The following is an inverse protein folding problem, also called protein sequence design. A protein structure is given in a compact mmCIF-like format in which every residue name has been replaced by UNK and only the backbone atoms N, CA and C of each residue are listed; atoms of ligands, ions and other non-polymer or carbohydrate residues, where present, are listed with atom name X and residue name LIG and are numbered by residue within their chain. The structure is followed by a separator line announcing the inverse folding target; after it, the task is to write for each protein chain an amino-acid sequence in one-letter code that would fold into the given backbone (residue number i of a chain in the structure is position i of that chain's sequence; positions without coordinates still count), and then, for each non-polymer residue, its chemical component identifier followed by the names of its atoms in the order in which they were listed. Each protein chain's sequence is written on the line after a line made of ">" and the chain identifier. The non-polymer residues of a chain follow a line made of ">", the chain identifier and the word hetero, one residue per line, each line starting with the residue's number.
data_IF_692925281685
#
_entry.id   IF_692925281685
#
_cell.length_a   1.000
_cell.length_b   1.000
_cell.length_c   1.000
_cell.angle_alpha   90.00
_cell.angle_beta   90.00
_cell.angle_gamma   90.00
#
_symmetry.space_group_name_H-M   'P 1'
#
loop_
_entity.id
_entity.type
_entity.pdbx_description
1 polymer ?
#
# COMPACT_ATOMS: atom_id res chain seq x y z
N UNK A 1 -9.08 -3.36 -7.67
CA UNK A 1 -9.08 -2.94 -8.97
C UNK A 1 -9.94 -1.95 -9.66
N UNK A 2 -11.32 -2.83 -9.42
CA UNK A 2 -12.69 -2.50 -10.26
C UNK A 2 -12.78 -0.75 -9.52
N UNK A 3 -12.65 -0.80 -8.29
CA UNK A 3 -13.41 0.69 -7.93
C UNK A 3 -12.37 1.47 -8.44
N UNK A 4 -10.98 1.18 -8.33
CA UNK A 4 -9.73 2.23 -8.80
C UNK A 4 -10.05 2.63 -9.90
N UNK A 5 -10.43 1.22 -10.97
CA UNK A 5 -10.42 2.14 -12.00
C UNK A 5 -11.59 2.74 -12.39
N UNK A 6 -12.77 3.11 -12.08
CA UNK A 6 -14.20 3.43 -11.78
C UNK A 6 -13.96 4.63 -11.75
N UNK A 7 -13.28 5.06 -10.77
CA UNK A 7 -12.37 6.48 -10.14
C UNK A 7 -11.80 6.69 -11.51
N UNK A 8 -10.82 6.23 -11.68
CA UNK A 8 -10.00 6.48 -12.11
C UNK A 8 -11.03 7.19 -13.88
N UNK A 9 -11.37 6.30 -14.56
CA UNK A 9 -12.65 6.40 -15.48
C UNK A 9 -13.47 7.86 -15.72
N UNK A 10 -14.17 7.45 -14.15
CA UNK A 10 -15.11 8.55 -13.80
C UNK A 10 -14.07 10.41 -14.29
N UNK A 11 -12.82 10.38 -13.67
CA UNK A 11 -12.30 11.72 -13.57
C UNK A 11 -11.13 11.72 -14.81
N UNK A 12 -11.10 10.85 -15.93
CA UNK A 12 -9.83 10.99 -16.63
C UNK A 12 -8.63 10.60 -16.78
N UNK A 13 -8.53 9.75 -15.71
CA UNK A 13 -6.89 9.98 -14.88
C UNK A 13 -6.25 8.42 -15.03
N UNK A 14 -6.57 7.86 -16.64
CA UNK A 14 -5.99 6.88 -17.57
C UNK A 14 -6.20 5.66 -16.63
N UNK A 15 -4.93 4.38 -17.25
CA UNK A 15 -5.64 3.03 -16.86
C UNK A 15 -5.09 2.82 -15.43
N UNK A 16 -5.51 1.98 -14.90
CA UNK A 16 -5.40 1.37 -13.51
C UNK A 16 -4.50 -0.30 -13.96
N UNK A 17 -3.29 -0.56 -13.64
CA UNK A 17 -2.85 -1.47 -13.98
C UNK A 17 -2.63 -2.22 -13.02
N UNK A 18 -3.48 -3.55 -13.01
CA UNK A 18 -3.79 -4.37 -12.27
C UNK A 18 -2.49 -5.81 -12.66
N UNK A 19 -1.42 -6.10 -11.82
CA UNK A 19 -0.62 -7.45 -11.77
C UNK A 19 -0.56 -7.58 -10.89
N UNK A 20 -0.52 -9.20 -11.18
CA UNK A 20 -0.92 -10.66 -10.52
C UNK A 20 -0.54 -12.10 -11.52
N UNK A 21 0.30 -12.91 -10.61
CA UNK A 21 -0.02 -14.23 -11.50
C UNK A 21 -1.10 -14.76 -11.89
N UNK A 22 -1.94 -14.47 -10.40
CA UNK A 22 -3.66 -15.45 -10.44
C UNK A 22 -3.12 -16.66 -10.10
N UNK A 23 -1.47 -17.28 -9.93
CA UNK A 23 -1.67 -18.69 -9.46
C UNK A 23 -2.22 -19.18 -8.16
N UNK A 24 -2.59 -20.62 -7.81
CA UNK A 24 -2.62 -20.94 -7.03
C UNK A 24 -1.94 -22.29 -6.50
N UNK A 25 -1.41 -22.68 -5.30
CA UNK A 25 -1.36 -21.66 -4.05
C UNK A 25 -1.10 -20.53 -4.01
N UNK A 26 -1.16 -19.50 -3.58
CA UNK A 26 -0.68 -18.32 -3.24
C UNK A 26 -0.98 -17.67 -1.79
N UNK A 27 0.05 -16.85 -0.87
CA UNK A 27 -1.02 -16.63 -0.11
C UNK A 27 -1.66 -15.44 -0.28
N UNK A 28 -1.72 -14.67 -1.57
CA UNK A 28 -2.74 -13.85 -1.76
C UNK A 28 -4.39 -14.65 -1.81
N UNK A 29 -4.51 -15.94 -2.04
CA UNK A 29 -5.50 -16.51 -2.66
C UNK A 29 -5.34 -17.59 -1.97
N UNK A 30 -5.51 -17.76 -0.50
CA UNK A 30 -5.10 -19.36 0.48
C UNK A 30 -6.61 -19.96 0.05
N UNK A 31 -7.70 -19.33 0.03
CA UNK A 31 -9.08 -20.35 -0.13
C UNK A 31 -9.14 -21.20 -1.65
N UNK A 32 -7.86 -20.74 -3.09
CA UNK A 32 -7.87 -21.51 -3.61
C UNK A 32 -7.22 -22.63 -4.19
N UNK A 33 -8.04 -23.64 -4.74
CA UNK A 33 -7.52 -25.16 -5.08
C UNK A 33 -6.12 -24.87 -5.84
N UNK A 34 -5.43 -25.91 -5.48
CA UNK A 34 -4.41 -25.76 -6.55
C UNK A 34 -4.02 -25.90 -8.10
N UNK A 35 -3.87 -25.30 -8.50
CA UNK A 35 -4.04 -25.14 -10.73
C UNK A 35 -5.08 -24.40 -10.67
N UNK A 36 -5.91 -23.71 -9.85
CA UNK A 36 -7.14 -23.04 -10.35
C UNK A 36 -6.62 -21.35 -9.94
N UNK A 37 -7.22 -20.51 -10.95
CA UNK A 37 -6.65 -19.00 -11.17
C UNK A 37 -7.88 -17.93 -10.81
N UNK A 38 -7.64 -17.05 -9.92
CA UNK A 38 -9.36 -15.91 -10.21
C UNK A 38 -8.86 -15.20 -11.19
N UNK A 39 -7.72 -15.28 -12.38
CA UNK A 39 -7.89 -14.17 -13.72
C UNK A 39 -9.00 -14.17 -14.15
N UNK A 40 -9.96 -15.37 -14.16
CA UNK A 40 -11.22 -15.55 -15.42
C UNK A 40 -12.27 -14.44 -14.77
N UNK A 41 -12.24 -15.11 -13.34
CA UNK A 41 -13.22 -14.04 -12.56
C UNK A 41 -12.95 -12.67 -12.43
N UNK A 42 -11.70 -12.83 -12.52
CA UNK A 42 -11.16 -10.95 -12.36
C UNK A 42 -11.75 -10.72 -14.01
N UNK A 43 -11.27 -10.99 -14.98
CA UNK A 43 -11.74 -10.63 -16.07
C UNK A 43 -13.50 -10.21 -16.57
N UNK A 44 -13.79 -11.31 -15.81
CA UNK A 44 -15.45 -11.41 -16.06
C UNK A 44 -16.00 -9.98 -15.08
N UNK A 45 -15.46 -9.55 -14.26
CA UNK A 45 -15.41 -8.35 -12.79
C UNK A 45 -15.47 -6.99 -13.75
N UNK A 46 -14.17 -7.49 -14.65
CA UNK A 46 -14.42 -5.84 -15.33
C UNK A 46 -14.51 -6.21 -16.44
N UNK A 47 -15.52 -7.01 -17.01
CA UNK A 47 -16.99 -6.96 -18.05
C UNK A 47 -18.06 -6.44 -17.79
N UNK A 48 -18.55 -7.15 -16.52
CA UNK A 48 -19.57 -6.81 -16.05
C UNK A 48 -19.39 -5.51 -15.55
N UNK A 49 -18.90 -4.86 -15.57
CA UNK A 49 -18.67 -3.24 -14.72
C UNK A 49 -18.26 -2.35 -16.17
N UNK A 50 -18.02 -2.84 -17.42
CA UNK A 50 -17.31 -1.92 -18.70
C UNK A 50 -16.24 -1.01 -18.40
N UNK A 51 -15.40 -2.02 -17.63
CA UNK A 51 -14.26 -1.47 -17.20
C UNK A 51 -12.70 -1.41 -17.84
N UNK A 52 -13.19 -3.20 -18.75
CA UNK A 52 -11.77 -3.18 -19.48
C UNK A 52 -10.95 -2.34 -20.71
N UNK A 53 -11.37 -0.96 -20.76
CA UNK A 53 -10.84 0.09 -21.47
C UNK A 53 -9.64 0.79 -20.22
N UNK A 54 -10.35 0.66 -19.22
CA UNK A 54 -9.90 1.42 -18.02
C UNK A 54 -8.99 0.70 -17.20
N UNK A 55 -8.92 -0.30 -17.17
CA UNK A 55 -7.80 -1.89 -16.48
C UNK A 55 -6.75 -2.25 -17.24
N UNK A 56 -6.10 -2.13 -16.92
CA UNK A 56 -4.24 -2.82 -17.80
C UNK A 56 -4.18 -4.73 -16.88
N UNK A 57 -4.49 -5.36 -17.44
CA UNK A 57 -3.76 -6.68 -16.84
C UNK A 57 -3.12 -7.43 -16.93
N UNK A 58 -1.89 -7.15 -16.26
CA UNK A 58 -0.65 -8.07 -16.33
C UNK A 58 -0.97 -10.03 -15.17
N UNK A 59 -1.06 -10.56 -16.33
CA UNK A 59 -0.97 -11.90 -15.45
C UNK A 59 0.35 -12.29 -15.74
N UNK A 60 1.29 -11.93 -14.84
CA UNK A 60 2.39 -12.49 -14.19
C UNK A 60 2.97 -11.65 -12.69
N UNK A 61 4.60 -12.21 -12.53
CA UNK A 61 5.08 -11.68 -11.61
C UNK A 61 5.28 -10.03 -11.68
N UNK A 62 5.46 -9.23 -10.55
CA UNK A 62 5.59 -7.87 -10.11
C UNK A 62 7.13 -7.82 -11.45
N UNK A 63 7.61 -8.77 -11.02
CA UNK A 63 9.61 -8.41 -11.42
C UNK A 63 9.46 -8.78 -13.16
N UNK A 64 8.57 -9.38 -13.37
CA UNK A 64 8.80 -9.36 -15.12
C UNK A 64 7.66 -8.11 -15.38
N UNK A 65 6.96 -7.53 -15.19
CA UNK A 65 6.16 -6.40 -15.40
C UNK A 65 7.19 -5.15 -15.32
N UNK A 66 8.73 -5.39 -14.00
CA UNK A 66 8.77 -4.33 -14.13
C UNK A 66 10.30 -3.87 -14.95
N UNK A 67 10.81 -5.01 -15.49
CA UNK A 67 11.44 -4.79 -16.50
C UNK A 67 11.78 -4.27 -17.55
N UNK A 68 10.06 -4.02 -17.97
CA UNK A 68 10.20 -2.95 -18.74
C UNK A 68 9.61 -1.65 -18.62
N UNK A 69 8.89 -1.27 -17.20
CA UNK A 69 8.12 -0.42 -16.65
C UNK A 69 9.41 0.98 -16.65
N UNK A 70 8.49 1.66 -17.66
CA UNK A 70 8.67 3.41 -17.33
C UNK A 70 7.68 4.61 -17.85
N UNK A 71 6.50 4.02 -16.92
CA UNK A 71 5.51 5.00 -16.99
C UNK A 71 5.06 5.59 -15.18
N UNK A 72 4.76 6.97 -15.43
CA UNK A 72 4.79 7.42 -14.03
C UNK A 72 3.87 6.58 -13.63
N UNK A 73 3.60 6.79 -12.24
CA UNK A 73 2.10 6.00 -11.63
C UNK A 73 2.72 7.15 -10.24
N UNK A 74 0.93 7.69 -10.20
CA UNK A 74 0.33 8.98 -9.42
C UNK A 74 -0.47 7.83 -8.20
N UNK A 75 -0.56 6.59 -8.08
CA UNK A 75 -0.83 5.58 -7.05
C UNK A 75 -0.29 3.99 -7.26
N UNK A 76 0.60 4.13 -6.41
CA UNK A 76 0.98 2.54 -5.93
C UNK A 76 -0.12 2.02 -4.64
N UNK A 77 -0.75 1.07 -5.13
CA UNK A 77 -1.39 -0.08 -3.94
C UNK A 77 -0.17 -1.25 -4.06
N UNK A 78 0.51 -1.92 -3.13
CA UNK A 78 0.83 -2.93 -2.88
C UNK A 78 -0.07 -3.89 -2.14
N UNK A 79 -0.59 -4.74 -2.49
CA UNK A 79 -1.54 -5.53 -1.92
C UNK A 79 -1.37 -7.58 -2.19
N UNK A 80 -0.08 -7.25 -2.78
CA UNK A 80 0.20 -8.85 -2.98
C UNK A 80 0.70 -9.75 -1.93
N UNK A 81 2.03 -10.45 -2.11
CA UNK A 81 2.49 -11.01 -0.97
C UNK A 81 3.05 -10.66 0.22
N UNK A 82 2.27 -11.06 1.95
CA UNK A 82 2.74 -10.47 2.79
C UNK A 82 3.70 -10.61 3.76
N UNK A 83 4.86 -11.25 2.79
CA UNK A 83 5.78 -11.48 3.73
C UNK A 83 7.01 -10.13 3.44
N UNK A 84 7.91 -9.78 4.56
CA UNK A 84 8.70 -8.14 4.08
C UNK A 84 9.53 -8.38 2.73
N UNK A 85 9.87 -10.19 2.07
CA UNK A 85 10.58 -10.32 0.53
C UNK A 85 9.80 -9.68 -0.04
N UNK A 86 8.13 -10.07 -0.29
CA UNK A 86 7.45 -9.51 -1.54
C UNK A 86 7.09 -8.10 -1.08
N UNK A 87 6.76 -7.61 -0.46
CA UNK A 87 6.30 -5.79 0.00
C UNK A 87 6.98 -5.30 -0.20
N UNK A 88 8.41 -5.94 0.20
CA UNK A 88 9.65 -4.61 -0.20
C UNK A 88 10.31 -5.09 -1.71
N UNK A 89 10.00 -6.11 -2.16
CA UNK A 89 10.12 -6.04 -3.43
C UNK A 89 9.31 -5.09 -4.78
N UNK A 90 7.97 -5.78 -4.80
CA UNK A 90 7.22 -4.72 -5.08
C UNK A 90 7.45 -2.94 -4.74
N UNK A 91 7.76 -2.96 -3.85
CA UNK A 91 7.87 -1.27 -3.12
C UNK A 91 9.17 -0.96 -4.07
N UNK A 92 10.14 -1.59 -3.85
CA UNK A 92 11.39 -1.38 -5.17
C UNK A 92 11.36 -1.00 -6.17
N UNK A 93 10.46 -2.29 -7.03
CA UNK A 93 10.38 -2.12 -8.28
C UNK A 93 9.79 -0.93 -8.60
N UNK A 94 8.66 -0.54 -8.12
CA UNK A 94 7.67 0.70 -8.52
C UNK A 94 7.70 1.72 -7.85
N UNK A 95 8.71 2.04 -6.86
CA UNK A 95 9.03 3.27 -5.66
C UNK A 95 9.60 4.55 -6.96
N UNK A 96 10.61 3.44 -8.02
CA UNK A 96 11.23 5.09 -8.80
C UNK A 96 10.54 5.29 -9.68
N UNK A 97 9.34 4.84 -9.91
CA UNK A 97 8.13 5.63 -11.03
C UNK A 97 7.29 6.90 -10.36
N UNK A 98 7.38 6.75 -8.89
CA UNK A 98 6.47 7.94 -8.69
C UNK A 98 6.40 9.30 -9.01
N UNK A 99 5.60 9.61 -9.07
CA UNK A 99 5.67 11.22 -9.30
C UNK A 99 5.22 12.07 -8.13
N UNK A 100 5.87 13.33 -7.76
CA UNK A 100 5.77 14.16 -6.89
C UNK A 100 4.50 14.16 -6.65
N UNK A 101 3.62 14.25 -5.69
CA UNK A 101 2.54 14.22 -4.77
C UNK A 101 1.78 12.60 -5.14
N UNK A 102 2.74 11.94 -5.54
CA UNK A 102 2.26 10.12 -5.62
C UNK A 102 1.90 9.81 -4.41
N UNK A 103 0.68 8.32 -3.68
CA UNK A 103 0.57 8.07 -3.10
C UNK A 103 0.53 6.94 -3.10
N UNK A 104 1.72 6.28 -2.18
CA UNK A 104 1.82 4.97 -1.95
C UNK A 104 0.93 4.53 -0.60
N UNK A 105 0.03 3.48 -0.84
CA UNK A 105 -0.58 2.74 0.14
C UNK A 105 -0.42 1.21 -0.05
N UNK A 106 -0.26 0.39 1.44
CA UNK A 106 0.07 -0.54 1.90
C UNK A 106 -1.09 -1.21 2.33
N UNK A 107 -1.59 -2.44 1.67
CA UNK A 107 -2.84 -3.05 2.26
C UNK A 107 -2.19 -3.65 3.74
N UNK A 108 -3.23 -4.17 4.11
CA UNK A 108 -2.60 -4.75 6.03
C UNK A 108 -1.73 -4.51 6.79
N UNK A 109 -1.46 -3.46 6.28
CA UNK A 109 0.04 -2.90 7.79
C UNK A 109 -0.67 -3.05 8.88
N UNK A 110 -1.79 -3.44 9.83
CA UNK A 110 -2.55 -3.47 10.70
C UNK A 110 -2.91 -4.89 11.22
N UNK A 111 -2.77 -5.90 10.04
CA UNK A 111 -2.55 -7.42 10.38
C UNK A 111 -1.59 -8.02 10.64
N UNK A 112 -1.35 -9.45 11.10
CA UNK A 112 -0.32 -9.82 11.58
C UNK A 112 0.74 -10.03 10.68
N UNK A 113 0.81 -9.53 9.83
CA UNK A 113 1.96 -9.83 8.12
C UNK A 113 3.29 -8.81 8.86
N UNK A 114 3.91 -9.30 8.31
CA UNK A 114 5.68 -8.51 8.54
C UNK A 114 5.65 -7.32 7.34
N UNK A 115 5.08 -7.89 6.08
CA UNK A 115 5.88 -7.19 4.91
C UNK A 115 5.14 -5.84 4.68
N UNK A 116 3.94 -5.25 5.02
CA UNK A 116 3.45 -4.22 4.52
C UNK A 116 4.02 -3.05 5.62
N UNK A 117 3.88 -3.69 7.46
CA UNK A 117 4.26 -2.55 8.14
C UNK A 117 5.62 -2.17 8.31
N UNK A 118 6.34 -3.68 7.75
CA UNK A 118 7.77 -3.26 8.27
C UNK A 118 7.92 -2.09 6.95
N UNK A 119 7.89 -2.17 5.31
CA UNK A 119 8.09 -1.46 4.24
C UNK A 119 7.59 -0.15 5.09
N UNK A 120 6.80 0.17 5.22
CA UNK A 120 6.08 1.13 5.72
C UNK A 120 6.98 2.30 7.20
N UNK A 121 7.45 1.56 7.97
CA UNK A 121 8.04 2.07 8.97
C UNK A 121 9.31 2.43 8.13
N UNK A 122 9.82 1.63 7.87
CA UNK A 122 11.72 1.96 7.57
C UNK A 122 11.25 2.08 5.82
N UNK A 123 10.69 2.57 5.36
CA UNK A 123 10.81 3.34 3.76
C UNK A 123 9.98 4.32 3.61
N UNK A 124 8.49 4.65 4.27
CA UNK A 124 8.03 5.45 4.38
C UNK A 124 8.16 6.78 5.41
N UNK A 125 7.79 6.08 6.66
CA UNK A 125 8.02 6.50 7.56
C UNK A 125 8.99 7.58 8.27
N UNK A 126 9.88 7.07 7.90
CA UNK A 126 11.81 7.11 8.33
C UNK A 126 12.60 7.87 6.83
N UNK A 127 11.54 8.22 6.01
CA UNK A 127 12.41 8.68 4.51
C UNK A 127 11.85 10.27 4.77
N UNK A 128 12.67 11.26 4.36
CA UNK A 128 12.43 12.54 3.64
C UNK A 128 11.76 12.36 2.29
N UNK A 129 11.84 11.43 1.92
CA UNK A 129 11.52 11.49 0.27
C UNK A 129 9.68 11.63 0.17
N UNK A 130 9.06 11.44 1.04
CA UNK A 130 8.16 11.58 1.49
C UNK A 130 7.60 12.39 2.86
N UNK A 131 6.45 12.65 2.41
CA UNK A 131 4.93 13.91 2.98
C UNK A 131 4.53 13.12 4.36
N UNK A 132 3.07 13.88 4.16
CA UNK A 132 1.74 13.37 4.91
C UNK A 132 1.91 11.67 4.80
N UNK A 133 2.26 11.16 6.28
CA UNK A 133 1.84 9.54 6.21
C UNK A 133 0.61 8.76 7.15
N UNK A 134 0.13 8.31 7.02
CA UNK A 134 -0.75 7.65 8.13
C UNK A 134 -1.47 6.17 8.18
N UNK A 135 -2.45 5.90 8.96
CA UNK A 135 -3.12 4.73 8.31
C UNK A 135 -4.58 5.01 8.29
N UNK A 136 -5.22 4.33 7.50
CA UNK A 136 -6.81 4.40 7.46
C UNK A 136 -7.29 2.68 7.76
N UNK A 137 -7.70 2.95 8.91
CA UNK A 137 -8.47 0.85 9.10
C UNK A 137 -7.29 0.41 8.76
N UNK A 138 -7.12 -0.65 8.18
CA UNK A 138 -6.05 -2.25 8.36
C UNK A 138 -4.81 -1.36 7.35
N UNK A 139 -5.46 -0.76 6.49
CA UNK A 139 -4.14 0.26 5.10
C UNK A 139 -2.79 1.31 6.09
N UNK A 140 -2.01 1.28 5.77
CA UNK A 140 -0.87 2.32 5.55
C UNK A 140 -1.10 3.38 4.30
N UNK A 141 -0.88 4.09 4.64
CA UNK A 141 0.04 5.09 3.25
C UNK A 141 0.67 6.19 3.20
N UNK A 142 1.51 6.85 2.04
CA UNK A 142 2.23 8.13 2.52
C UNK A 142 2.12 8.64 0.70
N UNK A 143 2.39 9.74 1.30
CA UNK A 143 2.45 11.19 -0.13
C UNK A 143 3.98 11.33 -0.60
N UNK A 144 4.43 10.61 -1.67
CA UNK A 144 5.65 11.01 -2.57
C UNK A 144 5.85 12.41 -2.53
N UNK A 145 6.95 12.92 -2.01
CA UNK A 145 7.24 14.16 -1.79
C UNK A 145 8.67 14.15 -1.48
N UNK A 146 9.58 14.46 -2.23
CA UNK A 146 10.89 14.13 -2.90
C UNK A 146 11.26 15.65 -2.23
N UNK A 147 10.81 16.76 -2.70
CA UNK A 147 11.31 18.13 -2.79
C UNK A 147 10.81 18.70 -1.24
N UNK A 148 9.67 18.26 -0.31
CA UNK A 148 9.46 18.68 0.73
C UNK A 148 9.37 18.29 1.92
N UNK A 149 9.68 16.52 1.60
CA UNK A 149 8.70 15.84 2.52
C UNK A 149 9.28 15.80 4.13
N UNK A 150 10.87 16.19 4.47
CA UNK A 150 11.43 16.81 5.51
C UNK A 150 10.20 17.38 6.55
N UNK A 151 9.35 18.11 5.64
CA UNK A 151 8.62 19.38 6.28
C UNK A 151 7.56 18.43 7.14
N UNK A 152 6.99 17.02 6.91
CA UNK A 152 6.54 16.49 7.69
C UNK A 152 7.05 15.26 8.39
N UNK A 153 8.41 15.47 8.82
CA UNK A 153 9.17 14.37 9.70
C UNK A 153 8.92 14.31 11.52
N UNK A 154 8.25 15.71 11.88
CA UNK A 154 7.31 15.14 13.20
C UNK A 154 6.55 14.36 13.09
N UNK A 155 5.63 14.68 12.49
CA UNK A 155 4.32 13.89 11.97
C UNK A 155 4.74 12.44 11.98
N UNK A 156 5.56 11.91 10.89
CA UNK A 156 6.05 10.52 10.85
C UNK A 156 6.42 10.19 11.97
N UNK A 157 7.73 10.87 12.68
CA UNK A 157 8.62 9.86 13.39
C UNK A 157 7.38 9.53 14.78
N UNK A 158 6.27 10.49 15.33
CA UNK A 158 5.19 9.81 16.27
C UNK A 158 4.70 8.65 15.78
N UNK A 159 3.97 8.56 14.22
CA UNK A 159 3.73 7.32 13.64
C UNK A 159 4.14 5.83 13.79
N UNK A 160 5.73 6.36 13.66
CA UNK A 160 7.15 5.55 13.67
C UNK A 160 7.19 5.18 14.77
N UNK A 161 7.16 5.94 15.69
CA UNK A 161 7.41 5.50 17.05
C UNK A 161 6.29 4.54 17.60
N UNK A 162 5.33 4.51 16.96
CA UNK A 162 4.23 4.01 17.57
C UNK A 162 4.09 2.46 16.59
N UNK A 163 4.33 2.64 15.55
CA UNK A 163 4.77 1.51 14.97
C UNK A 163 5.45 0.49 14.72
N UNK A 164 6.67 0.71 15.26
CA UNK A 164 7.58 0.25 15.14
C UNK A 164 7.51 -0.64 16.39
N UNK A 165 6.70 -0.58 18.10
CA UNK A 165 6.13 -1.37 18.40
C UNK A 165 5.94 -2.72 18.20
N UNK A 166 5.64 -2.98 16.74
CA UNK A 166 4.52 -4.02 16.53
C UNK A 166 5.91 -5.13 15.92
N UNK A 167 6.96 -4.50 15.20
CA UNK A 167 7.83 -5.07 14.29
C UNK A 167 8.23 -6.35 15.10
N UNK A 168 8.50 -6.11 16.46
CA UNK A 168 9.20 -7.41 17.34
C UNK A 168 8.46 -8.57 17.50
N UNK A 169 7.30 -8.69 17.12
CA UNK A 169 5.53 -9.42 17.40
C UNK A 169 6.10 -10.34 15.92
N UNK A 170 6.22 -9.65 14.94
CA UNK A 170 5.63 -9.76 13.44
C UNK A 170 6.92 -10.32 12.93
N UNK A 171 8.14 -10.56 13.36
CA UNK A 171 8.84 -11.11 12.56
C UNK A 171 8.56 -12.77 13.17
N UNK A 172 9.29 -12.70 11.47
CA UNK A 172 9.56 -14.35 11.03
C UNK A 172 8.02 -15.11 11.25
N UNK A 173 7.34 -14.45 10.73
CA UNK A 173 5.60 -14.52 10.89
C UNK A 173 4.99 -15.98 11.39
N UNK A 174 5.39 -15.93 12.90
CA UNK A 174 5.23 -16.99 14.04
C UNK A 174 3.81 -16.68 14.78
N UNK A 175 3.13 -17.55 14.28
CA UNK A 175 1.63 -17.35 15.12
C UNK A 175 1.68 -16.77 16.23
N UNK A 176 0.76 -15.86 16.26
CA UNK A 176 0.32 -14.81 17.99
C UNK A 176 -0.26 -15.76 19.27
N UNK A 177 0.20 -16.20 20.17
CA UNK A 177 -0.67 -16.73 21.18
C UNK A 177 -0.60 -15.96 22.14
N UNK A 178 -1.41 -16.42 23.55
CA UNK A 178 -1.46 -15.90 24.92
C UNK A 178 -1.05 -14.78 24.85
N UNK A 179 -0.11 -14.38 25.74
CA UNK A 179 0.00 -13.16 26.08
C UNK A 179 0.77 -12.14 24.99
N UNK A 180 1.28 -12.59 24.28
CA UNK A 180 2.37 -11.90 22.96
C UNK A 180 0.94 -11.71 22.23
N UNK A 181 -0.06 -12.52 21.91
CA UNK A 181 -1.15 -11.66 20.97
C UNK A 181 -1.95 -10.53 22.30
N UNK A 182 -1.95 -10.53 23.27
CA UNK A 182 -2.59 -9.58 23.91
C UNK A 182 -1.58 -7.88 23.77
N UNK A 183 -0.41 -8.35 23.97
CA UNK A 183 0.80 -7.24 24.05
C UNK A 183 0.69 -6.84 22.38
N UNK A 184 0.82 -7.04 21.58
CA UNK A 184 0.41 -7.32 20.01
C UNK A 184 -0.58 -6.28 19.91
N UNK A 185 -2.05 -6.77 20.42
CA UNK A 185 -3.75 -6.05 20.51
C UNK A 185 -3.58 -5.00 21.04
N UNK A 186 -2.70 -5.06 22.15
CA UNK A 186 -2.54 -3.29 22.90
C UNK A 186 -1.48 -2.56 22.37
N UNK A 187 -0.30 -2.97 21.87
CA UNK A 187 0.66 -1.84 20.84
C UNK A 187 -0.80 -1.36 19.55
N UNK A 188 -0.76 -2.57 18.98
CA UNK A 188 -1.99 -1.77 17.92
C UNK A 188 -2.89 -1.08 18.14
N UNK A 189 -3.31 -1.13 19.05
CA UNK A 189 -4.70 -0.42 19.51
C UNK A 189 -4.54 1.24 19.75
N UNK A 190 -2.77 1.81 19.65
CA UNK A 190 -2.73 2.95 19.98
C UNK A 190 -2.25 3.72 18.67
N UNK A 191 -2.31 2.68 17.14
CA UNK A 191 -2.18 3.48 16.23
C UNK A 191 -3.06 4.05 16.11
N UNK A 192 -3.43 5.37 15.15
CA UNK A 192 -4.19 5.69 14.83
C UNK A 192 -4.92 5.26 13.45
N UNK A 193 -6.03 5.51 13.02
CA UNK A 193 -6.32 4.36 11.88
C UNK A 193 -8.06 4.75 11.89
N UNK A 194 -8.49 5.98 12.37
CA UNK A 194 -9.68 6.35 11.47
C UNK A 194 -9.82 6.58 10.10
N UNK A 195 -10.96 6.39 9.98
CA UNK A 195 -11.28 7.06 8.31
C UNK A 195 -11.11 8.75 8.14
N UNK A 196 -10.43 9.06 7.79
CA UNK A 196 -9.91 10.87 7.58
C UNK A 196 -10.66 11.24 6.59
N UNK A 197 -11.71 12.49 6.60
CA UNK A 197 -12.43 13.12 6.00
C UNK A 197 -11.86 13.68 4.77
N UNK A 198 -12.61 14.48 3.72
CA UNK A 198 -11.71 15.02 2.77
C UNK A 198 -11.12 16.07 3.63
N UNK A 199 -12.12 17.00 4.30
CA UNK A 199 -11.48 17.74 4.70
C UNK A 199 -9.93 17.61 5.59
N UNK A 200 -9.94 17.17 6.22
CA UNK A 200 -8.67 16.53 7.00
C UNK A 200 -7.82 16.08 6.48
N UNK A 201 -8.24 15.37 5.29
CA UNK A 201 -7.11 14.81 4.22
C UNK A 201 -6.37 16.56 3.70
N UNK A 202 -7.35 17.09 3.06
CA UNK A 202 -6.94 18.46 2.13
C UNK A 202 -6.35 18.73 3.27
N UNK A 203 -6.37 19.37 4.56
CA UNK A 203 -5.87 20.07 5.77
C UNK A 203 -3.90 19.24 5.81
N UNK A 204 -4.18 17.96 6.02
CA UNK A 204 -2.98 17.66 6.34
C UNK A 204 -1.88 17.31 4.62
N UNK A 205 -2.61 17.79 3.28
CA UNK A 205 -1.59 18.08 2.16
C UNK A 205 -1.29 18.98 2.22
N UNK A 206 -2.10 20.33 2.78
CA UNK A 206 -2.37 21.75 2.30
C UNK A 206 -1.07 22.41 3.22
N UNK A 207 -1.57 22.04 4.85
CA UNK A 207 -0.38 22.74 5.95
C UNK A 207 0.69 23.23 5.90
N UNK A 208 1.92 22.33 4.82
CA UNK A 208 3.14 23.00 4.35
C UNK A 208 3.38 23.43 2.78
N UNK A 209 2.24 24.13 1.95
CA UNK A 209 2.54 24.97 1.07
C UNK A 209 2.82 26.72 1.73
N UNK A 210 1.42 26.50 2.73
CA UNK A 210 1.73 27.97 3.28
C UNK A 210 2.69 28.74 4.05
N UNK A 211 3.40 27.65 4.40
CA UNK A 211 4.89 28.47 5.24
C UNK A 211 5.83 28.89 4.37
N UNK A 212 5.69 29.61 3.25
CA UNK A 212 6.70 29.93 1.95
C UNK A 212 5.97 30.87 1.40
N UNK A 213 5.25 31.94 2.03
CA UNK A 213 4.77 33.24 1.28
C UNK A 213 5.24 34.10 2.75
#
# INVERSE_FOLDING_TARGET
>A
TVVLASVAAHYGLGPVVAIDPHTAPSSTDPDLPPGVSSFDEFVAGLRATNLEKHAEAHRTFSREVAKGWNRPIRLLWIDGEHTYKGAKEDFDLFSPFLTNGAVVALHDALHAFEGPIRVFVEDILRSDRFGAAGFVQSAAWGQFRPYDGANFREQRQHLAHRAAKLLPFLKDSQPLRGLTKMRYKLARSRIPRAPISTGEWCDLLAVHVAQKI
#
